data_IF_827519348779
#
_entry.id   IF_827519348779
#
_cell.length_a   1.000
_cell.length_b   1.000
_cell.length_c   1.000
_cell.angle_alpha   90.00
_cell.angle_beta   90.00
_cell.angle_gamma   90.00
#
_symmetry.space_group_name_H-M   'P 1'
#
loop_
_entity.id
_entity.type
_entity.pdbx_description
1 polymer ?
#
# COMPACT_ATOMS: atom_id res chain seq x y z
N UNK A 1 -16.51 -8.19 -27.16
CA UNK A 1 -16.65 -9.23 -26.66
C UNK A 1 -17.21 -8.60 -25.52
N UNK A 2 -18.21 -9.72 -25.34
CA UNK A 2 -18.54 -9.32 -23.70
C UNK A 2 -18.03 -9.56 -22.68
N UNK A 3 -17.19 -8.82 -21.59
CA UNK A 3 -16.45 -8.79 -20.48
C UNK A 3 -16.78 -9.66 -19.65
N UNK A 4 -18.88 -9.87 -19.27
CA UNK A 4 -18.87 -11.27 -18.49
C UNK A 4 -18.61 -12.37 -18.91
N UNK A 5 -18.43 -12.68 -20.51
CA UNK A 5 -18.31 -13.95 -21.32
C UNK A 5 -16.48 -14.65 -20.73
N UNK A 6 -16.12 -13.44 -20.96
CA UNK A 6 -14.44 -13.44 -20.99
C UNK A 6 -14.07 -13.60 -19.56
N UNK A 7 -14.51 -13.19 -18.24
CA UNK A 7 -14.35 -13.82 -17.59
C UNK A 7 -14.67 -15.09 -16.69
N UNK A 8 -15.77 -15.08 -16.98
CA UNK A 8 -16.94 -16.39 -16.83
C UNK A 8 -15.76 -17.68 -17.27
N UNK A 9 -15.46 -17.90 -18.35
CA UNK A 9 -14.75 -18.32 -19.17
C UNK A 9 -13.04 -18.52 -19.06
N UNK A 10 -12.57 -17.28 -19.00
CA UNK A 10 -11.51 -17.40 -17.88
C UNK A 10 -10.89 -18.68 -16.54
N UNK A 11 -12.24 -17.45 -15.62
CA UNK A 11 -12.44 -18.60 -14.11
C UNK A 11 -12.73 -20.05 -14.69
N UNK A 12 -13.72 -20.36 -14.98
CA UNK A 12 -13.57 -22.03 -15.06
C UNK A 12 -12.43 -22.39 -15.94
N UNK A 13 -11.45 -22.28 -16.31
CA UNK A 13 -10.35 -22.41 -17.58
C UNK A 13 -9.29 -22.61 -16.20
N UNK A 14 -9.22 -21.82 -15.90
CA UNK A 14 -7.91 -21.80 -14.76
C UNK A 14 -8.35 -22.32 -13.52
N UNK A 15 -9.95 -22.74 -12.85
CA UNK A 15 -10.62 -23.78 -11.74
C UNK A 15 -10.27 -25.37 -12.75
N UNK A 16 -10.29 -25.28 -14.31
CA UNK A 16 -9.91 -26.95 -14.75
C UNK A 16 -8.76 -27.24 -14.37
N UNK A 17 -7.60 -26.24 -14.72
CA UNK A 17 -6.18 -26.36 -15.03
C UNK A 17 -5.69 -26.00 -13.11
N UNK A 18 -6.32 -26.26 -12.14
CA UNK A 18 -5.77 -26.05 -11.21
C UNK A 18 -5.36 -25.20 -10.52
N UNK A 19 -5.23 -24.09 -10.97
CA UNK A 19 -4.81 -22.33 -10.41
C UNK A 19 -5.39 -21.97 -9.03
N UNK A 20 -4.63 -21.67 -8.09
CA UNK A 20 -5.33 -21.40 -6.63
C UNK A 20 -5.73 -20.65 -6.58
N UNK A 21 -4.75 -19.17 -7.46
CA UNK A 21 -5.06 -17.63 -7.52
C UNK A 21 -5.23 -17.41 -8.85
N UNK A 22 -6.81 -16.84 -9.00
CA UNK A 22 -6.97 -16.49 -10.24
C UNK A 22 -7.95 -14.87 -9.92
N UNK A 23 -6.80 -14.00 -10.60
CA UNK A 23 -6.77 -12.36 -10.55
C UNK A 23 -7.77 -11.87 -11.89
N UNK A 24 -8.83 -11.45 -11.56
CA UNK A 24 -9.63 -10.76 -12.63
C UNK A 24 -9.25 -9.28 -12.57
N UNK A 25 -8.88 -8.62 -13.78
CA UNK A 25 -8.84 -7.35 -13.83
C UNK A 25 -9.70 -6.77 -14.28
N UNK A 26 -10.51 -5.25 -13.98
CA UNK A 26 -11.40 -4.96 -14.90
C UNK A 26 -11.59 -3.75 -15.12
N UNK A 27 -11.86 -3.40 -16.01
CA UNK A 27 -12.05 -1.73 -16.93
C UNK A 27 -11.75 -0.71 -15.47
N UNK A 28 -11.14 0.56 -16.06
CA UNK A 28 -11.09 1.98 -15.40
C UNK A 28 -12.73 2.29 -14.97
N UNK A 29 -13.05 2.57 -14.07
CA UNK A 29 -14.61 3.11 -14.19
C UNK A 29 -15.11 5.05 -13.20
N UNK A 30 -15.33 5.41 -13.77
CA UNK A 30 -14.90 6.56 -13.96
C UNK A 30 -16.57 6.85 -12.94
N UNK A 31 -16.73 7.60 -12.45
CA UNK A 31 -17.92 7.83 -11.56
C UNK A 31 -19.39 7.85 -12.12
N UNK A 32 -19.14 8.59 -13.19
CA UNK A 32 -20.69 9.24 -14.10
C UNK A 32 -21.23 8.21 -14.77
N UNK A 33 -20.93 7.03 -15.02
CA UNK A 33 -21.48 6.14 -15.80
C UNK A 33 -22.05 5.03 -15.16
N UNK A 34 -22.98 5.34 -14.68
CA UNK A 34 -24.32 4.13 -14.24
C UNK A 34 -24.25 2.26 -15.13
N UNK A 35 -24.19 2.59 -16.19
CA UNK A 35 -23.89 1.31 -16.93
C UNK A 35 -22.48 0.63 -16.81
N UNK A 36 -21.35 1.18 -15.98
CA UNK A 36 -20.44 0.62 -15.67
C UNK A 36 -20.68 0.29 -14.64
N UNK A 37 -21.30 0.82 -13.84
CA UNK A 37 -21.76 -0.25 -11.86
C UNK A 37 -22.46 -1.46 -12.55
N UNK A 38 -23.42 -1.56 -13.34
CA UNK A 38 -24.18 -2.62 -13.67
C UNK A 38 -23.15 -3.53 -14.64
N UNK A 39 -21.94 -3.55 -15.38
CA UNK A 39 -21.42 -4.33 -15.48
C UNK A 39 -20.51 -5.04 -14.87
N UNK A 40 -19.74 -4.41 -13.75
CA UNK A 40 -18.92 -4.49 -12.73
C UNK A 40 -19.76 -5.63 -11.98
N UNK A 41 -21.24 -5.38 -11.63
CA UNK A 41 -22.03 -6.68 -11.04
C UNK A 41 -22.31 -7.86 -11.72
N UNK A 42 -22.66 -7.54 -13.21
CA UNK A 42 -22.79 -8.54 -13.80
C UNK A 42 -21.53 -9.63 -13.85
N UNK A 43 -20.46 -8.83 -13.92
CA UNK A 43 -19.15 -9.23 -13.72
C UNK A 43 -18.87 -10.29 -12.56
N UNK A 44 -19.28 -9.63 -11.75
CA UNK A 44 -19.59 -10.13 -10.18
C UNK A 44 -20.16 -11.66 -9.84
N UNK A 45 -21.37 -10.98 -9.94
CA UNK A 45 -22.08 -12.47 -10.04
C UNK A 45 -22.15 -13.42 -10.98
N UNK A 46 -21.33 -13.35 -11.98
CA UNK A 46 -21.19 -14.78 -13.29
C UNK A 46 -19.80 -15.20 -12.74
N UNK A 47 -18.54 -15.06 -12.20
CA UNK A 47 -17.74 -15.42 -11.88
C UNK A 47 -17.82 -15.88 -10.28
N UNK A 48 -18.43 -14.99 -9.26
CA UNK A 48 -18.69 -14.94 -7.98
C UNK A 48 -17.50 -15.20 -6.96
N UNK A 49 -17.25 -13.54 -6.74
CA UNK A 49 -15.57 -13.77 -6.28
C UNK A 49 -15.80 -14.22 -4.76
N UNK A 50 -14.62 -14.34 -4.27
CA UNK A 50 -14.10 -14.65 -2.62
C UNK A 50 -14.02 -13.46 -1.96
N UNK A 51 -13.06 -12.55 -2.81
CA UNK A 51 -12.82 -11.08 -2.49
C UNK A 51 -12.84 -10.52 -3.35
N UNK A 52 -13.24 -8.98 -2.98
CA UNK A 52 -13.70 -7.92 -4.55
C UNK A 52 -12.58 -6.86 -3.46
N UNK A 53 -11.37 -6.64 -4.32
CA UNK A 53 -10.53 -5.16 -4.08
C UNK A 53 -11.19 -4.00 -4.46
N UNK A 54 -11.23 -2.76 -4.40
CA UNK A 54 -10.97 -1.77 -4.18
C UNK A 54 -9.91 -0.86 -4.94
N UNK A 55 -9.34 -0.72 -5.84
CA UNK A 55 -8.24 -0.34 -5.99
C UNK A 55 -7.99 1.17 -6.20
N UNK A 56 -7.35 2.57 -5.68
CA UNK A 56 -7.66 4.08 -5.11
C UNK A 56 -6.28 4.50 -5.34
N UNK A 57 -6.51 5.52 -6.24
CA UNK A 57 -4.85 6.30 -5.96
C UNK A 57 -4.64 7.10 -4.90
N UNK A 58 -3.74 7.49 -4.54
CA UNK A 58 -3.66 8.26 -3.20
C UNK A 58 -3.48 9.71 -3.35
N UNK A 59 -3.50 10.61 -5.12
CA UNK A 59 -3.75 11.61 -5.32
C UNK A 59 -5.41 11.70 -5.53
N UNK A 60 -6.09 10.81 -5.41
CA UNK A 60 -7.74 10.84 -5.60
C UNK A 60 -7.98 12.24 -4.77
N UNK A 61 -7.54 12.30 -3.16
CA UNK A 61 -7.87 13.36 -2.78
C UNK A 61 -9.95 13.11 -1.97
N UNK A 62 -10.40 14.04 -1.93
CA UNK A 62 -11.72 14.40 -1.39
C UNK A 62 -12.67 13.40 -1.99
N UNK A 63 -12.58 13.37 -3.81
CA UNK A 63 -13.40 12.42 -4.49
C UNK A 63 -13.12 10.95 -4.33
N UNK A 64 -12.44 10.41 -2.89
CA UNK A 64 -12.12 8.99 -2.91
C UNK A 64 -13.57 8.81 -2.21
N UNK A 65 -14.60 9.43 -1.45
CA UNK A 65 -15.39 9.12 -0.27
C UNK A 65 -16.70 8.36 -1.46
N UNK A 66 -16.70 9.45 -2.05
CA UNK A 66 -18.20 9.47 -3.22
C UNK A 66 -17.97 7.82 -4.41
N UNK A 67 -16.41 7.80 -4.71
CA UNK A 67 -16.09 6.34 -5.54
C UNK A 67 -16.38 5.18 -4.59
N UNK A 68 -15.41 5.10 -3.68
CA UNK A 68 -15.89 3.75 -2.54
C UNK A 68 -16.95 3.81 -2.56
N UNK A 69 -17.94 5.04 -1.88
CA UNK A 69 -19.67 4.26 -1.52
C UNK A 69 -20.65 3.73 -2.65
N UNK A 70 -20.32 4.39 -4.21
CA UNK A 70 -20.85 4.09 -5.13
C UNK A 70 -20.27 2.66 -5.29
N UNK A 71 -19.02 2.32 -5.22
CA UNK A 71 -18.49 0.74 -5.71
C UNK A 71 -19.09 -0.02 -4.65
N UNK A 72 -18.75 0.33 -2.72
CA UNK A 72 -19.31 -0.40 -1.95
C UNK A 72 -21.09 -0.64 -1.67
N UNK A 73 -22.02 0.12 -2.57
CA UNK A 73 -23.24 -0.03 -2.73
C UNK A 73 -23.46 -1.06 -3.43
N UNK A 74 -22.54 -1.30 -4.82
CA UNK A 74 -22.78 -2.05 -5.83
C UNK A 74 -22.19 -3.66 -5.57
N UNK A 75 -20.77 -3.98 -5.47
CA UNK A 75 -20.58 -4.88 -4.93
C UNK A 75 -19.87 -4.68 -3.30
N UNK A 76 -19.75 -6.36 -2.73
CA UNK A 76 -19.26 -6.06 -1.48
C UNK A 76 -17.48 -6.16 -1.50
N UNK A 77 -17.24 -5.32 -1.14
CA UNK A 77 -15.86 -5.28 -0.68
C UNK A 77 -15.08 -5.38 0.42
N UNK A 78 -14.24 -6.19 -0.04
CA UNK A 78 -13.68 -7.02 0.86
C UNK A 78 -12.17 -6.28 1.25
N UNK A 79 -11.66 -5.62 0.60
CA UNK A 79 -10.49 -5.30 0.80
C UNK A 79 -9.84 -3.99 0.03
N UNK A 80 -9.22 -3.04 0.62
CA UNK A 80 -8.36 -1.72 -0.14
C UNK A 80 -6.73 -1.81 -0.38
N UNK A 81 -6.99 -1.44 -2.02
CA UNK A 81 -5.79 -1.00 -2.80
C UNK A 81 -5.48 0.21 -2.28
N UNK A 82 -4.39 0.71 -1.87
CA UNK A 82 -3.76 2.05 -2.10
C UNK A 82 -2.47 2.25 -3.50
N UNK A 83 -2.86 2.71 -4.40
CA UNK A 83 -1.47 3.23 -5.35
C UNK A 83 -0.93 4.35 -5.40
N UNK A 84 0.33 4.55 -6.01
CA UNK A 84 0.89 5.68 -6.23
C UNK A 84 1.41 6.38 -5.26
N UNK A 85 1.50 5.50 -3.76
CA UNK A 85 2.52 6.55 -2.69
C UNK A 85 3.90 7.08 -2.56
N UNK A 86 4.21 6.25 -3.62
CA UNK A 86 5.52 7.23 -3.81
C UNK A 86 5.92 8.51 -4.03
N UNK A 87 4.49 8.94 -4.66
CA UNK A 87 3.83 10.87 -4.99
C UNK A 87 3.82 11.34 -3.83
N UNK A 88 4.18 12.82 -4.16
CA UNK A 88 3.86 13.83 -2.77
C UNK A 88 2.13 14.00 -2.59
N UNK A 89 1.60 12.53 -2.57
CA UNK A 89 0.30 12.50 -2.01
C UNK A 89 -0.07 12.37 -0.71
N UNK A 90 -0.39 12.71 0.33
CA UNK A 90 -0.64 12.50 1.49
C UNK A 90 -1.45 11.37 1.85
N UNK A 91 -2.33 10.59 0.96
CA UNK A 91 -2.92 9.46 1.00
C UNK A 91 -4.02 9.87 1.59
N UNK A 92 -4.41 11.34 1.92
CA UNK A 92 -6.06 11.28 2.91
C UNK A 92 -6.89 10.70 2.07
N UNK A 93 -7.21 10.65 0.94
CA UNK A 93 -8.34 9.71 0.31
C UNK A 93 -8.37 8.03 1.42
N UNK A 94 -7.60 7.76 1.43
CA UNK A 94 -7.51 6.07 1.90
C UNK A 94 -8.55 6.17 3.13
N UNK A 95 -8.10 7.05 4.12
CA UNK A 95 -9.14 6.90 5.05
C UNK A 95 -10.17 7.53 4.72
N UNK A 96 -10.47 8.17 3.98
CA UNK A 96 -12.47 8.32 3.10
C UNK A 96 -12.69 6.69 2.93
N UNK A 97 -11.96 6.22 1.87
CA UNK A 97 -12.47 4.82 1.40
C UNK A 97 -12.52 3.76 2.72
N UNK A 98 -11.90 4.06 3.91
CA UNK A 98 -11.77 2.80 5.15
C UNK A 98 -13.28 2.93 5.52
N UNK A 99 -13.35 4.41 5.91
CA UNK A 99 -14.34 4.54 6.67
C UNK A 99 -15.32 4.21 5.65
N UNK A 100 -15.75 4.17 4.86
CA UNK A 100 -17.30 4.38 3.88
C UNK A 100 -17.14 2.78 3.63
N UNK A 101 -16.26 2.33 2.91
CA UNK A 101 -16.27 1.21 2.84
C UNK A 101 -15.94 0.09 3.82
N UNK A 102 -16.11 0.13 4.98
CA UNK A 102 -15.53 -0.51 6.21
C UNK A 102 -14.56 -1.80 5.99
N UNK A 103 -14.02 -1.70 4.97
CA UNK A 103 -13.18 -2.92 4.66
C UNK A 103 -11.63 -2.35 5.02
N UNK A 104 -10.85 -2.72 4.98
CA UNK A 104 -9.70 -3.07 5.79
C UNK A 104 -8.71 -2.66 4.22
N UNK A 105 -7.29 -1.74 4.49
CA UNK A 105 -6.34 -1.67 3.55
C UNK A 105 -5.32 -2.81 3.45
N UNK A 106 -5.31 -3.50 2.34
CA UNK A 106 -4.73 -4.85 2.45
C UNK A 106 -3.15 -4.13 1.97
N UNK A 107 -2.87 -3.94 0.79
CA UNK A 107 -1.32 -3.06 0.22
C UNK A 107 -1.33 -2.20 -0.59
N UNK A 108 -0.59 -1.41 -1.04
CA UNK A 108 0.15 -0.39 -1.29
C UNK A 108 1.18 -0.57 -2.38
N UNK A 109 1.20 0.46 -3.44
CA UNK A 109 1.69 0.56 -4.14
C UNK A 109 2.91 1.59 -4.18
N UNK A 110 4.20 1.93 -4.31
CA UNK A 110 5.10 2.13 -3.85
C UNK A 110 6.23 2.93 -5.09
N UNK A 111 5.94 2.83 -6.40
CA UNK A 111 6.22 2.80 -7.68
C UNK A 111 5.05 2.33 -8.49
N UNK A 112 6.27 1.79 -10.00
CA UNK A 112 5.27 1.51 -11.08
C UNK A 112 5.96 -0.23 -11.61
N UNK A 113 7.15 -0.63 -11.00
CA UNK A 113 7.72 -1.82 -11.05
C UNK A 113 6.74 -3.07 -10.43
N UNK A 114 6.97 -4.18 -10.89
CA UNK A 114 6.00 -5.19 -10.30
C UNK A 114 6.44 -5.73 -8.73
N UNK A 115 7.80 -5.29 -8.13
CA UNK A 115 8.56 -5.24 -7.11
C UNK A 115 7.68 -4.34 -6.14
N UNK A 116 7.28 -3.23 -6.27
CA UNK A 116 6.69 -1.59 -5.73
C UNK A 116 5.44 -2.27 -5.02
N UNK A 117 5.29 -3.23 -4.03
CA UNK A 117 4.10 -3.65 -3.81
C UNK A 117 4.00 -4.45 -2.32
N UNK A 118 3.28 -3.33 -1.35
CA UNK A 118 3.83 -3.75 -0.36
C UNK A 118 2.81 -4.12 0.63
N UNK A 119 2.93 -4.90 1.54
CA UNK A 119 1.80 -5.01 2.89
C UNK A 119 1.36 -3.64 3.63
N UNK A 120 0.52 -3.22 3.40
CA UNK A 120 -0.14 -1.83 4.10
C UNK A 120 0.37 -2.03 5.65
N UNK A 121 0.95 -1.03 6.11
CA UNK A 121 1.08 -1.10 7.69
C UNK A 121 0.84 0.23 8.09
N UNK A 122 -0.38 0.30 9.14
CA UNK A 122 -1.19 1.69 9.78
C UNK A 122 -0.16 2.39 10.11
N UNK A 123 0.40 1.82 10.95
CA UNK A 123 1.28 3.12 12.17
C UNK A 123 2.21 3.69 11.21
N UNK A 124 2.96 3.16 9.87
CA UNK A 124 4.03 3.78 9.09
C UNK A 124 2.94 5.24 8.31
N UNK A 125 1.94 4.77 7.67
CA UNK A 125 1.14 5.22 7.32
C UNK A 125 0.73 6.54 7.67
N UNK A 126 0.27 6.07 8.99
CA UNK A 126 0.00 7.29 10.11
C UNK A 126 1.08 8.36 10.13
N UNK A 127 2.21 8.00 10.28
CA UNK A 127 3.12 8.49 10.95
C UNK A 127 3.95 10.07 9.40
N UNK A 128 4.00 9.13 8.41
CA UNK A 128 4.10 9.96 6.95
C UNK A 128 2.90 10.69 6.78
N UNK A 129 1.58 10.41 7.50
CA UNK A 129 0.34 11.68 7.35
C UNK A 129 0.37 12.62 8.14
N UNK A 130 0.88 12.30 9.09
CA UNK A 130 1.19 13.42 10.24
C UNK A 130 2.37 14.14 9.86
N UNK A 131 3.16 13.91 8.98
CA UNK A 131 4.64 14.41 8.30
C UNK A 131 5.97 14.47 10.09
N UNK A 132 5.32 13.34 10.39
CA UNK A 132 6.42 12.79 11.65
C UNK A 132 7.11 11.84 10.77
N UNK A 133 8.08 12.40 9.77
CA UNK A 133 9.47 11.41 9.33
C UNK A 133 9.05 9.93 9.93
N UNK A 134 10.04 8.92 8.67
CA UNK A 134 9.90 7.53 8.97
C UNK A 134 10.54 7.51 9.76
N UNK A 135 10.37 7.55 11.36
CA UNK A 135 10.85 7.18 12.49
C UNK A 135 10.83 5.74 12.52
N UNK A 136 10.25 5.19 12.10
CA UNK A 136 9.91 3.88 12.61
C UNK A 136 11.20 3.12 11.32
N UNK A 137 11.61 3.20 10.06
CA UNK A 137 12.22 2.90 8.89
C UNK A 137 13.58 3.38 9.50
N UNK A 138 13.60 4.78 10.21
CA UNK A 138 15.00 5.13 10.59
C UNK A 138 15.78 4.22 11.48
N UNK A 139 14.34 3.45 12.96
CA UNK A 139 14.73 3.11 13.92
C UNK A 139 15.47 1.45 13.57
N UNK A 140 14.68 0.83 12.01
CA UNK A 140 14.61 -0.77 11.81
C UNK A 140 15.84 -0.21 10.57
N UNK A 141 16.17 1.11 10.10
CA UNK A 141 17.60 0.83 9.58
C UNK A 141 18.90 1.10 10.71
N UNK A 142 18.49 1.76 11.88
CA UNK A 142 19.54 1.69 12.66
C UNK A 142 19.78 0.12 13.56
N UNK A 143 18.41 -0.92 13.74
CA UNK A 143 18.53 -2.23 14.25
C UNK A 143 19.21 -2.95 12.85
N UNK A 144 19.06 -2.70 11.59
CA UNK A 144 19.82 -3.65 10.83
C UNK A 144 21.40 -3.31 10.77
N UNK A 145 22.03 -1.78 11.25
CA UNK A 145 23.23 -1.65 10.91
C UNK A 145 24.35 -2.42 12.22
N UNK A 146 23.44 -3.08 13.13
CA UNK A 146 23.61 -3.86 14.36
C UNK A 146 24.08 -2.79 15.17
N UNK A 147 23.85 -1.60 15.52
CA UNK A 147 23.47 -0.82 16.70
C UNK A 147 23.07 -1.44 18.07
N UNK A 148 23.39 -2.24 18.36
CA UNK A 148 22.48 -2.98 19.31
C UNK A 148 22.54 -2.57 20.45
N UNK A 149 23.38 -1.51 20.68
CA UNK A 149 23.83 -1.22 21.96
C UNK A 149 24.02 0.62 22.62
N UNK A 150 22.60 1.31 22.07
CA UNK A 150 22.57 2.61 22.27
C UNK A 150 21.39 3.10 22.48
N UNK A 151 20.63 2.32 23.40
CA UNK A 151 19.13 2.73 23.47
C UNK A 151 19.00 4.26 23.71
N UNK A 152 20.04 5.08 24.29
CA UNK A 152 20.18 6.79 24.14
C UNK A 152 20.01 7.53 22.97
N UNK A 153 20.88 7.04 22.29
CA UNK A 153 20.62 7.44 20.69
C UNK A 153 19.53 7.03 20.05
N UNK A 154 18.94 6.07 20.27
CA UNK A 154 17.54 5.83 19.97
C UNK A 154 16.55 6.75 20.32
N UNK A 155 16.52 6.79 21.63
CA UNK A 155 15.65 7.60 22.51
C UNK A 155 15.93 9.18 22.04
N UNK A 156 16.72 9.62 22.28
CA UNK A 156 17.69 10.67 21.45
C UNK A 156 16.84 11.29 20.09
N UNK A 157 17.06 10.51 19.22
CA UNK A 157 16.67 10.21 17.78
C UNK A 157 15.06 10.85 17.57
N UNK A 158 14.65 9.45 18.90
CA UNK A 158 12.97 9.89 18.71
C UNK A 158 12.29 11.23 19.69
N UNK A 159 13.10 12.00 20.36
CA UNK A 159 12.82 13.40 20.39
C UNK A 159 13.26 14.26 19.99
N UNK A 160 13.89 14.15 18.49
CA UNK A 160 14.37 15.04 17.53
C UNK A 160 15.67 15.58 18.00
N UNK A 161 16.02 14.83 19.03
CA UNK A 161 17.49 15.94 19.65
C UNK A 161 19.23 15.20 18.98
N UNK A 162 18.91 15.40 17.85
CA UNK A 162 20.18 14.95 17.09
C UNK A 162 21.20 15.89 16.63
N UNK A 163 22.34 16.27 17.29
CA UNK A 163 22.89 17.20 17.19
C UNK A 163 24.41 17.00 16.07
N UNK A 164 24.84 18.14 15.55
CA UNK A 164 26.01 17.73 14.71
C UNK A 164 27.28 16.65 15.20
N UNK A 165 27.07 17.20 16.85
CA UNK A 165 28.44 16.30 17.40
C UNK A 165 28.23 14.97 17.31
N UNK A 166 26.76 14.30 17.78
CA UNK A 166 26.04 12.75 17.75
C UNK A 166 26.95 12.35 16.55
N UNK A 167 26.43 13.36 14.83
CA UNK A 167 26.65 13.30 13.59
C UNK A 167 28.30 12.30 13.78
N UNK A 168 28.80 13.25 14.17
CA UNK A 168 30.62 13.67 14.16
C UNK A 168 31.05 11.95 14.74
N UNK A 169 30.97 11.93 16.21
CA UNK A 169 30.65 10.28 16.50
C UNK A 169 30.40 9.29 15.92
N UNK A 170 29.13 9.34 15.44
CA UNK A 170 28.84 8.50 14.62
C UNK A 170 29.68 8.15 13.38
N UNK A 171 30.30 9.24 12.50
CA UNK A 171 30.91 9.19 11.27
C UNK A 171 32.38 8.59 11.87
N UNK A 172 32.90 9.15 12.93
CA UNK A 172 34.51 8.52 13.74
C UNK A 172 33.87 7.07 13.87
N UNK A 173 32.94 6.40 14.15
CA UNK A 173 33.08 4.57 14.93
C UNK A 173 32.98 4.49 13.61
N UNK A 174 31.98 4.96 12.41
CA UNK A 174 32.04 4.15 11.23
C UNK A 174 33.79 4.45 10.73
N UNK A 175 34.13 5.31 10.60
CA UNK A 175 35.91 5.45 10.10
C UNK A 175 36.55 4.07 11.08
N UNK A 176 36.33 4.16 12.43
CA UNK A 176 37.02 3.65 13.08
C UNK A 176 36.89 1.94 12.61
N UNK A 177 35.45 1.30 11.75
CA UNK A 177 35.58 -0.16 11.69
C UNK A 177 36.47 -0.55 10.41
N UNK A 178 36.82 0.52 9.52
CA UNK A 178 37.70 -0.19 8.36
C UNK A 178 36.89 0.54 7.09
N UNK A 179 37.30 0.11 6.33
CA UNK A 179 36.64 0.34 4.83
C UNK A 179 35.13 -0.96 4.55
N UNK A 180 34.37 -0.31 4.47
CA UNK A 180 33.02 -0.63 4.32
C UNK A 180 32.81 -1.83 3.26
N UNK A 181 34.34 -2.06 2.18
CA UNK A 181 34.38 -3.83 1.19
C UNK A 181 34.39 -4.58 1.96
N UNK A 182 34.53 -4.89 3.11
CA UNK A 182 34.30 -6.53 4.42
C UNK A 182 33.18 -6.62 4.89
N UNK A 183 32.06 -5.52 4.41
CA UNK A 183 30.90 -6.30 5.30
C UNK A 183 29.75 -6.63 4.03
N UNK A 184 29.57 -5.86 3.18
CA UNK A 184 28.52 -6.16 2.06
C UNK A 184 29.37 -7.25 1.71
N UNK A 185 28.93 -8.62 2.11
CA UNK A 185 29.07 -10.03 1.35
C UNK A 185 27.55 -10.41 1.04
#
# INVERSE_FOLDING_TARGET
>A
MDPVIIAAEGVEKFKKENFEIIIVDTSGRHKQEASLFEEMLQVSNAVNPDNVVFVMDASIGQACEAQARAFSETVDVASVIITKLDSHAKGGGALSAVAVTKSPVSFVGTGEHIDDFELFKPKAFVQKLLGMGDIAGLVDMVNDIGIKDNEELVSRLKHGLFTLRDMYEQFQNIMKMGPFSQIMV
#
